data_IF_526146414989
#
_entry.id   IF_526146414989
#
_cell.length_a   1.000
_cell.length_b   1.000
_cell.length_c   1.000
_cell.angle_alpha   90.00
_cell.angle_beta   90.00
_cell.angle_gamma   90.00
#
_symmetry.space_group_name_H-M   'P 1'
#
loop_
_entity.id
_entity.type
_entity.pdbx_description
1 polymer ?
2 water ?
#
# COMPACT_ATOMS: atom_id res chain seq x y z
N UNK A 8 -23.12 0.54 -8.32
CA UNK A 8 -23.29 1.20 -7.03
C UNK A 8 -22.08 1.03 -6.12
N UNK A 9 -22.00 1.94 -5.13
CA UNK A 9 -21.05 1.84 -4.03
C UNK A 9 -21.51 2.85 -2.98
N UNK A 10 -21.86 2.36 -1.79
CA UNK A 10 -22.72 3.11 -0.87
C UNK A 10 -21.97 3.83 0.25
N UNK A 11 -20.94 3.22 0.84
CA UNK A 11 -20.32 3.75 2.04
C UNK A 11 -18.79 3.77 1.87
N UNK A 12 -18.15 4.52 2.76
CA UNK A 12 -16.71 4.72 2.80
C UNK A 12 -16.17 4.07 4.07
N UNK A 13 -15.20 3.18 3.90
CA UNK A 13 -14.52 2.50 4.98
C UNK A 13 -13.17 3.19 5.19
N UNK A 14 -12.84 3.49 6.44
CA UNK A 14 -11.58 4.13 6.75
C UNK A 14 -10.88 3.42 7.90
N UNK A 15 -9.57 3.23 7.73
CA UNK A 15 -8.70 2.69 8.76
C UNK A 15 -7.57 3.69 8.99
N UNK A 16 -7.47 4.19 10.22
CA UNK A 16 -6.52 5.24 10.56
C UNK A 16 -5.12 4.67 10.79
N UNK A 17 -4.15 5.58 10.86
CA UNK A 17 -2.77 5.18 11.14
C UNK A 17 -2.65 4.51 12.50
N UNK A 18 -3.53 4.86 13.44
CA UNK A 18 -3.53 4.26 14.77
C UNK A 18 -4.39 3.01 14.85
N UNK A 19 -5.04 2.62 13.75
CA UNK A 19 -5.78 1.38 13.72
C UNK A 19 -7.23 1.46 14.14
N UNK A 20 -7.83 2.66 14.14
CA UNK A 20 -9.25 2.79 14.36
C UNK A 20 -9.97 2.68 13.02
N UNK A 21 -11.01 1.85 12.97
CA UNK A 21 -11.70 1.57 11.73
C UNK A 21 -13.16 1.97 11.87
N UNK A 22 -13.74 2.45 10.77
CA UNK A 22 -15.13 2.87 10.77
C UNK A 22 -15.63 2.93 9.34
N UNK A 23 -16.93 3.11 9.19
CA UNK A 23 -17.53 3.35 7.88
C UNK A 23 -18.60 4.43 8.00
N UNK A 24 -18.93 5.02 6.86
CA UNK A 24 -19.85 6.15 6.79
C UNK A 24 -20.48 6.18 5.41
N UNK A 25 -21.81 6.28 5.30
CA UNK A 25 -22.43 6.62 4.01
C UNK A 25 -21.70 7.78 3.36
N UNK A 26 -21.47 7.69 2.03
CA UNK A 26 -20.54 8.62 1.41
C UNK A 26 -21.16 10.00 1.23
N UNK A 27 -22.48 10.09 1.03
CA UNK A 27 -23.12 11.41 1.02
C UNK A 27 -22.78 12.18 2.28
N UNK A 28 -22.85 11.51 3.42
CA UNK A 28 -22.53 12.15 4.69
C UNK A 28 -21.02 12.30 4.88
N UNK A 29 -20.23 11.42 4.27
CA UNK A 29 -18.78 11.57 4.32
C UNK A 29 -18.34 12.81 3.55
N UNK A 30 -19.07 13.18 2.51
CA UNK A 30 -18.71 14.34 1.71
C UNK A 30 -18.89 15.62 2.50
N UNK A 31 -20.04 15.79 3.16
CA UNK A 31 -20.24 16.90 4.07
C UNK A 31 -19.39 16.69 5.33
N UNK A 32 -19.47 17.66 6.24
CA UNK A 32 -18.73 17.58 7.49
C UNK A 32 -19.21 16.41 8.34
N UNK A 47 -1.24 13.76 15.30
CA UNK A 47 -2.64 13.35 15.32
C UNK A 47 -2.88 12.18 14.36
N UNK A 48 -4.14 11.92 14.02
CA UNK A 48 -4.53 10.73 13.29
C UNK A 48 -4.82 11.06 11.82
N UNK A 49 -4.38 10.17 10.92
CA UNK A 49 -4.65 10.34 9.50
C UNK A 49 -5.18 9.04 8.89
N UNK A 50 -5.99 9.20 7.85
CA UNK A 50 -6.59 8.07 7.16
C UNK A 50 -5.51 7.29 6.41
N UNK A 51 -5.24 6.08 6.87
CA UNK A 51 -4.19 5.24 6.29
C UNK A 51 -4.70 4.32 5.18
N UNK A 52 -5.96 3.89 5.26
CA UNK A 52 -6.60 3.16 4.16
C UNK A 52 -8.02 3.67 4.01
N UNK A 53 -8.41 4.03 2.78
CA UNK A 53 -9.77 4.41 2.46
C UNK A 53 -10.30 3.49 1.37
N UNK A 54 -11.58 3.16 1.47
CA UNK A 54 -12.20 2.18 0.59
C UNK A 54 -13.66 2.58 0.39
N UNK A 55 -14.24 2.15 -0.72
CA UNK A 55 -15.65 2.40 -1.00
C UNK A 55 -16.31 1.07 -1.31
N UNK A 56 -17.42 0.78 -0.64
CA UNK A 56 -18.09 -0.50 -0.82
C UNK A 56 -19.50 -0.41 -0.26
N UNK A 57 -20.24 -1.52 -0.40
CA UNK A 57 -21.58 -1.62 0.17
C UNK A 57 -21.51 -2.08 1.62
N UNK A 58 -22.60 -1.83 2.36
CA UNK A 58 -22.68 -2.26 3.74
C UNK A 58 -22.52 -3.78 3.86
N UNK A 59 -22.99 -4.52 2.87
CA UNK A 59 -22.96 -5.98 2.89
C UNK A 59 -21.91 -6.56 1.97
N UNK A 60 -20.97 -5.73 1.49
CA UNK A 60 -19.79 -6.27 0.84
C UNK A 60 -18.87 -6.92 1.87
N UNK A 61 -17.97 -7.77 1.38
CA UNK A 61 -16.93 -8.30 2.23
C UNK A 61 -15.65 -7.51 1.99
N UNK A 62 -14.90 -7.27 3.05
CA UNK A 62 -13.55 -6.72 2.96
C UNK A 62 -12.59 -7.83 3.33
N UNK A 63 -11.57 -8.01 2.50
CA UNK A 63 -10.42 -8.83 2.79
C UNK A 63 -9.37 -7.94 3.46
N UNK A 64 -9.05 -8.24 4.70
CA UNK A 64 -8.08 -7.48 5.48
C UNK A 64 -6.79 -8.29 5.54
N UNK A 65 -5.78 -7.84 4.80
CA UNK A 65 -4.46 -8.43 4.79
C UNK A 65 -3.57 -7.69 5.77
N UNK A 66 -2.84 -8.46 6.58
CA UNK A 66 -2.02 -7.95 7.66
C UNK A 66 -0.54 -8.05 7.33
N UNK A 67 0.27 -7.36 8.13
CA UNK A 67 1.72 -7.37 7.95
C UNK A 67 2.32 -8.74 8.25
N UNK A 68 1.65 -9.56 9.04
CA UNK A 68 2.12 -10.92 9.31
C UNK A 68 1.74 -11.89 8.20
N UNK A 69 1.16 -11.40 7.11
CA UNK A 69 0.82 -12.28 6.00
C UNK A 69 -0.46 -13.06 6.16
N UNK A 70 -1.38 -12.60 7.00
CA UNK A 70 -2.64 -13.29 7.23
C UNK A 70 -3.78 -12.51 6.59
N UNK A 71 -4.89 -13.22 6.36
CA UNK A 71 -6.06 -12.63 5.73
C UNK A 71 -7.28 -12.88 6.59
N UNK A 72 -8.09 -11.84 6.78
CA UNK A 72 -9.32 -11.94 7.55
C UNK A 72 -10.48 -11.42 6.69
N UNK A 73 -11.64 -12.02 6.88
CA UNK A 73 -12.85 -11.61 6.18
C UNK A 73 -13.74 -10.84 7.13
N UNK A 74 -14.28 -9.71 6.67
CA UNK A 74 -15.25 -8.99 7.48
C UNK A 74 -16.36 -8.44 6.60
N UNK A 75 -17.59 -8.57 7.07
CA UNK A 75 -18.69 -7.83 6.46
C UNK A 75 -18.58 -6.38 6.88
N UNK A 76 -18.71 -5.46 5.92
CA UNK A 76 -18.54 -4.03 6.21
C UNK A 76 -19.46 -3.60 7.35
N UNK A 77 -20.67 -4.15 7.41
CA UNK A 77 -21.59 -3.77 8.48
C UNK A 77 -21.12 -4.20 9.85
N UNK A 78 -20.12 -5.07 9.94
CA UNK A 78 -19.53 -5.40 11.24
C UNK A 78 -18.67 -4.27 11.78
N UNK A 79 -18.30 -3.31 10.94
CA UNK A 79 -17.59 -2.12 11.38
C UNK A 79 -18.54 -1.13 12.03
N UNK A 80 -18.05 -0.22 12.85
CA UNK A 80 -18.93 0.81 13.42
C UNK A 80 -19.27 1.88 12.40
N UNK A 81 -20.55 2.22 12.32
CA UNK A 81 -20.96 3.42 11.59
C UNK A 81 -20.69 4.62 12.47
N UNK A 82 -19.80 5.50 12.01
CA UNK A 82 -19.37 6.66 12.79
C UNK A 82 -19.18 7.85 11.86
N UNK A 83 -19.53 9.03 12.36
CA UNK A 83 -19.40 10.26 11.60
C UNK A 83 -17.92 10.60 11.40
N UNK A 84 -17.67 11.47 10.42
CA UNK A 84 -16.29 11.74 10.01
C UNK A 84 -15.47 12.37 11.13
N UNK A 85 -16.12 13.08 12.05
CA UNK A 85 -15.41 13.53 13.23
C UNK A 85 -15.17 12.41 14.23
N UNK A 86 -16.09 11.45 14.30
CA UNK A 86 -15.98 10.36 15.26
C UNK A 86 -14.75 9.51 14.97
N UNK A 87 -14.32 8.78 16.00
CA UNK A 87 -13.03 8.11 16.03
C UNK A 87 -13.07 6.70 15.45
N UNK A 88 -14.11 5.95 15.73
CA UNK A 88 -14.21 4.57 15.28
C UNK A 88 -13.77 3.60 16.35
N UNK A 89 -13.71 2.33 15.96
CA UNK A 89 -13.32 1.28 16.87
C UNK A 89 -11.92 0.75 16.55
N UNK A 90 -11.16 0.36 17.56
CA UNK A 90 -9.86 -0.28 17.30
C UNK A 90 -10.06 -1.60 16.57
N UNK A 91 -9.38 -1.76 15.43
CA UNK A 91 -9.55 -2.95 14.62
C UNK A 91 -9.02 -4.19 15.35
N UNK A 92 -8.12 -4.02 16.33
CA UNK A 92 -7.66 -5.13 17.16
C UNK A 92 -8.80 -5.75 17.94
N UNK A 93 -9.88 -5.00 18.17
CA UNK A 93 -11.06 -5.53 18.85
C UNK A 93 -12.03 -6.24 17.91
N UNK A 94 -11.82 -6.14 16.60
CA UNK A 94 -12.69 -6.80 15.63
C UNK A 94 -12.05 -7.98 14.94
N UNK A 95 -10.73 -7.99 14.80
CA UNK A 95 -9.97 -9.05 14.18
C UNK A 95 -9.05 -9.71 15.21
N UNK A 96 -8.73 -10.99 15.04
CA UNK A 96 -7.75 -11.63 15.94
C UNK A 96 -6.32 -11.31 15.51
N UNK A 97 -5.85 -10.14 15.95
CA UNK A 97 -4.55 -9.62 15.55
C UNK A 97 -3.52 -9.86 16.64
N UNK A 98 -2.32 -10.29 16.23
CA UNK A 98 -1.21 -10.42 17.15
C UNK A 98 -0.58 -9.06 17.43
N UNK A 99 0.37 -9.06 18.36
CA UNK A 99 1.12 -7.85 18.66
C UNK A 99 1.89 -7.39 17.42
N UNK A 100 1.76 -6.10 17.10
CA UNK A 100 2.40 -5.47 15.95
C UNK A 100 1.94 -6.07 14.63
N UNK A 101 0.75 -6.67 14.60
CA UNK A 101 0.13 -7.12 13.37
C UNK A 101 -0.77 -5.99 12.88
N UNK A 102 -0.30 -5.26 11.88
CA UNK A 102 -1.06 -4.13 11.34
C UNK A 102 -1.77 -4.55 10.06
N UNK A 103 -2.89 -3.88 9.78
CA UNK A 103 -3.60 -4.09 8.52
C UNK A 103 -2.87 -3.29 7.44
N UNK A 104 -2.28 -3.99 6.48
CA UNK A 104 -1.58 -3.33 5.38
C UNK A 104 -2.39 -3.27 4.10
N UNK A 105 -3.52 -3.98 4.02
CA UNK A 105 -4.39 -3.79 2.87
C UNK A 105 -5.82 -4.18 3.22
N UNK A 106 -6.76 -3.43 2.66
CA UNK A 106 -8.19 -3.75 2.76
C UNK A 106 -8.77 -3.72 1.36
N UNK A 107 -9.29 -4.84 0.90
CA UNK A 107 -9.77 -4.96 -0.46
C UNK A 107 -11.25 -5.29 -0.48
N UNK A 108 -12.07 -4.53 -1.19
CA UNK A 108 -13.51 -4.77 -1.20
C UNK A 108 -13.91 -5.80 -2.26
N UNK A 109 -14.83 -6.67 -1.89
CA UNK A 109 -15.32 -7.74 -2.76
C UNK A 109 -16.83 -7.84 -2.59
N UNK A 110 -17.57 -7.54 -3.65
CA UNK A 110 -18.98 -7.89 -3.80
C UNK A 110 -19.13 -9.35 -4.21
N UNK A 111 -18.61 -9.69 -5.38
CA UNK A 111 -18.48 -11.06 -5.84
C UNK A 111 -17.00 -11.35 -6.05
N UNK A 112 -16.60 -12.58 -5.73
CA UNK A 112 -15.23 -13.00 -6.03
C UNK A 112 -15.11 -13.11 -7.55
N UNK A 113 -14.86 -11.96 -8.18
CA UNK A 113 -14.92 -11.87 -9.62
C UNK A 113 -13.89 -12.77 -10.27
N UNK A 114 -14.29 -13.36 -11.39
CA UNK A 114 -13.48 -14.32 -12.11
C UNK A 114 -12.48 -13.63 -13.01
N UNK A 115 -11.27 -14.20 -13.09
CA UNK A 115 -10.20 -13.58 -13.85
C UNK A 115 -9.49 -12.44 -13.15
N UNK A 116 -9.82 -12.17 -11.89
CA UNK A 116 -9.17 -11.14 -11.10
C UNK A 116 -8.21 -11.81 -10.12
N UNK A 117 -7.02 -11.22 -9.97
CA UNK A 117 -5.97 -11.76 -9.13
C UNK A 117 -5.70 -10.85 -7.94
N UNK A 118 -5.31 -11.46 -6.84
CA UNK A 118 -4.75 -10.79 -5.69
C UNK A 118 -3.24 -10.89 -5.80
N UNK A 119 -2.57 -9.74 -5.84
CA UNK A 119 -1.12 -9.68 -5.92
C UNK A 119 -0.57 -9.14 -4.60
N UNK A 120 0.44 -9.81 -4.07
CA UNK A 120 1.01 -9.55 -2.76
C UNK A 120 2.52 -9.38 -2.88
N UNK A 121 3.06 -8.50 -2.07
CA UNK A 121 4.50 -8.20 -2.04
C UNK A 121 4.96 -8.03 -0.61
N UNK A 122 6.09 -8.66 -0.31
CA UNK A 122 6.70 -8.67 1.01
C UNK A 122 7.97 -7.82 1.03
N UNK A 123 8.37 -7.43 2.23
CA UNK A 123 9.53 -6.55 2.38
C UNK A 123 10.82 -7.20 1.88
N UNK A 124 10.91 -8.53 1.97
CA UNK A 124 12.10 -9.25 1.53
C UNK A 124 12.13 -9.47 0.02
N UNK A 125 11.16 -8.95 -0.72
CA UNK A 125 11.21 -8.99 -2.17
C UNK A 125 10.48 -10.14 -2.82
N UNK A 126 9.80 -10.98 -2.04
CA UNK A 126 8.98 -12.02 -2.64
C UNK A 126 7.64 -11.44 -3.09
N UNK A 127 7.04 -12.09 -4.09
CA UNK A 127 5.74 -11.70 -4.62
C UNK A 127 4.90 -12.95 -4.80
N UNK A 128 3.58 -12.76 -4.80
CA UNK A 128 2.65 -13.87 -4.90
C UNK A 128 1.38 -13.43 -5.59
N UNK A 129 0.87 -14.28 -6.48
CA UNK A 129 -0.35 -14.00 -7.24
C UNK A 129 -1.32 -15.16 -7.07
N UNK A 130 -2.53 -14.86 -6.58
CA UNK A 130 -3.55 -15.87 -6.37
C UNK A 130 -4.88 -15.36 -6.89
N UNK A 131 -5.64 -16.22 -7.57
CA UNK A 131 -6.95 -15.79 -8.05
C UNK A 131 -7.84 -15.38 -6.89
N UNK A 132 -8.63 -14.32 -7.11
CA UNK A 132 -9.58 -13.85 -6.10
C UNK A 132 -10.46 -14.97 -5.56
N UNK A 133 -10.92 -15.85 -6.46
CA UNK A 133 -11.85 -16.91 -6.08
C UNK A 133 -11.27 -17.88 -5.08
N UNK A 134 -9.94 -17.96 -4.97
CA UNK A 134 -9.34 -18.82 -3.95
C UNK A 134 -9.60 -18.34 -2.54
N UNK A 135 -10.19 -17.15 -2.37
CA UNK A 135 -10.53 -16.61 -1.06
C UNK A 135 -12.04 -16.56 -0.83
N UNK A 136 -12.81 -17.34 -1.59
CA UNK A 136 -14.26 -17.32 -1.49
C UNK A 136 -14.79 -18.07 -0.27
N UNK A 137 -13.93 -18.79 0.47
CA UNK A 137 -14.34 -19.54 1.65
C UNK A 137 -13.73 -18.92 2.90
N UNK A 138 -14.49 -18.10 3.62
CA UNK A 138 -13.92 -17.48 4.84
C UNK A 138 -13.71 -18.49 5.95
N UNK A 139 -12.72 -18.19 6.80
CA UNK A 139 -12.54 -18.84 8.09
C UNK A 139 -12.45 -17.74 9.13
N UNK A 140 -13.25 -17.85 10.19
CA UNK A 140 -13.35 -16.76 11.16
C UNK A 140 -12.04 -16.50 11.89
N UNK A 141 -11.15 -17.49 11.99
CA UNK A 141 -9.86 -17.29 12.61
C UNK A 141 -8.83 -16.69 11.66
N UNK A 142 -9.23 -16.36 10.43
CA UNK A 142 -8.28 -15.91 9.42
C UNK A 142 -7.47 -17.05 8.85
N UNK A 143 -6.74 -16.80 7.76
CA UNK A 143 -5.87 -17.79 7.16
C UNK A 143 -4.48 -17.18 7.00
N UNK A 144 -3.55 -17.99 6.51
CA UNK A 144 -2.23 -17.52 6.11
C UNK A 144 -2.29 -17.27 4.61
N UNK A 145 -2.20 -15.99 4.23
CA UNK A 145 -2.25 -15.62 2.82
C UNK A 145 -0.89 -15.72 2.14
N UNK A 146 0.20 -15.67 2.92
CA UNK A 146 1.55 -15.90 2.41
C UNK A 146 2.45 -16.19 3.60
N UNK A 147 3.13 -17.32 3.58
CA UNK A 147 3.99 -17.68 4.70
C UNK A 147 5.21 -16.78 4.71
N UNK A 148 5.51 -16.21 5.86
CA UNK A 148 6.60 -15.26 6.01
C UNK A 148 7.69 -15.84 6.90
N UNK A 149 8.89 -15.29 6.75
CA UNK A 149 9.99 -15.60 7.65
C UNK A 149 10.02 -14.60 8.79
N UNK A 150 10.92 -14.81 9.75
CA UNK A 150 11.07 -13.87 10.85
C UNK A 150 11.53 -12.53 10.32
N UNK A 151 10.84 -11.46 10.75
CA UNK A 151 11.16 -10.12 10.33
C UNK A 151 10.57 -9.70 8.99
N UNK A 152 10.27 -10.65 8.11
CA UNK A 152 9.64 -10.32 6.85
C UNK A 152 8.19 -9.86 7.08
N UNK A 153 7.73 -8.95 6.22
CA UNK A 153 6.42 -8.35 6.36
C UNK A 153 5.70 -8.33 5.01
N UNK A 154 4.38 -8.51 5.06
CA UNK A 154 3.54 -8.30 3.88
C UNK A 154 3.24 -6.81 3.77
N UNK A 155 3.86 -6.13 2.81
CA UNK A 155 3.77 -4.68 2.71
C UNK A 155 2.82 -4.21 1.63
N UNK A 156 2.39 -5.07 0.71
CA UNK A 156 1.48 -4.60 -0.30
C UNK A 156 0.56 -5.64 -0.87
N UNK A 157 -0.72 -5.30 -1.05
CA UNK A 157 -1.69 -6.17 -1.71
C UNK A 157 -2.57 -5.32 -2.60
N UNK A 158 -2.86 -5.81 -3.80
CA UNK A 158 -3.78 -5.11 -4.69
C UNK A 158 -4.44 -6.11 -5.64
N UNK A 159 -5.46 -5.64 -6.35
CA UNK A 159 -6.15 -6.45 -7.35
C UNK A 159 -5.60 -6.14 -8.73
N UNK A 160 -5.42 -7.21 -9.52
CA UNK A 160 -4.96 -7.12 -10.90
C UNK A 160 -5.95 -7.87 -11.78
N UNK A 161 -5.88 -7.61 -13.07
CA UNK A 161 -6.86 -8.13 -14.02
C UNK A 161 -6.34 -9.29 -14.86
N UNK A 162 -5.07 -9.66 -14.69
CA UNK A 162 -4.40 -10.63 -15.53
C UNK A 162 -3.44 -10.01 -16.53
N UNK A 163 -3.63 -8.73 -16.85
CA UNK A 163 -2.84 -8.04 -17.85
C UNK A 163 -2.15 -6.80 -17.29
N UNK A 164 -1.96 -6.73 -15.98
CA UNK A 164 -1.38 -5.57 -15.34
C UNK A 164 0.14 -5.68 -15.24
N UNK A 165 0.77 -4.55 -14.91
CA UNK A 165 2.16 -4.52 -14.51
C UNK A 165 2.27 -4.34 -13.01
N UNK A 166 3.47 -4.61 -12.50
CA UNK A 166 3.77 -4.59 -11.08
C UNK A 166 5.04 -3.77 -10.90
N UNK A 167 5.04 -2.88 -9.93
CA UNK A 167 6.23 -2.11 -9.57
C UNK A 167 6.52 -2.30 -8.10
N UNK A 168 7.72 -2.78 -7.80
CA UNK A 168 8.21 -2.94 -6.45
C UNK A 168 9.24 -1.86 -6.18
N UNK A 169 9.08 -1.13 -5.08
CA UNK A 169 9.95 -0.04 -4.67
C UNK A 169 10.63 -0.41 -3.36
N UNK A 170 11.95 -0.24 -3.33
CA UNK A 170 12.80 -0.62 -2.21
C UNK A 170 13.27 0.61 -1.45
N UNK A 171 13.74 0.38 -0.22
CA UNK A 171 14.16 1.47 0.65
C UNK A 171 15.40 2.17 0.13
N UNK A 172 16.23 1.46 -0.63
CA UNK A 172 17.49 2.00 -1.12
C UNK A 172 17.35 2.76 -2.44
N UNK A 173 16.11 3.01 -2.89
CA UNK A 173 15.88 3.75 -4.12
C UNK A 173 15.81 2.91 -5.38
N UNK A 174 15.72 1.59 -5.25
CA UNK A 174 15.61 0.71 -6.39
C UNK A 174 14.14 0.44 -6.70
N UNK A 175 13.86 0.18 -7.97
CA UNK A 175 12.51 -0.17 -8.42
C UNK A 175 12.63 -1.25 -9.49
N UNK A 176 11.72 -2.21 -9.45
CA UNK A 176 11.59 -3.18 -10.54
C UNK A 176 10.15 -3.10 -11.06
N UNK A 177 10.01 -3.26 -12.37
CA UNK A 177 8.71 -3.16 -13.02
C UNK A 177 8.59 -4.28 -14.04
N UNK A 178 7.57 -5.11 -13.88
CA UNK A 178 7.41 -6.27 -14.75
C UNK A 178 5.92 -6.60 -14.90
N UNK A 179 5.60 -7.32 -15.98
CA UNK A 179 4.22 -7.71 -16.23
C UNK A 179 3.81 -8.80 -15.24
N UNK A 180 2.55 -8.74 -14.79
CA UNK A 180 2.07 -9.73 -13.82
C UNK A 180 2.05 -11.14 -14.38
N UNK A 181 2.14 -11.31 -15.70
CA UNK A 181 2.31 -12.62 -16.29
C UNK A 181 3.60 -13.31 -15.85
N UNK A 182 4.61 -12.54 -15.45
CA UNK A 182 5.87 -13.13 -15.02
C UNK A 182 5.74 -13.93 -13.74
N UNK A 183 4.60 -13.85 -13.06
CA UNK A 183 4.34 -14.58 -11.83
C UNK A 183 3.22 -15.56 -12.10
N UNK A 184 3.54 -16.85 -12.08
CA UNK A 184 2.53 -17.89 -12.19
C UNK A 184 1.47 -17.71 -11.12
N UNK A 185 0.20 -17.83 -11.50
CA UNK A 185 -0.89 -17.75 -10.54
C UNK A 185 -0.83 -18.96 -9.62
N UNK A 186 -0.61 -18.71 -8.33
CA UNK A 186 -0.38 -19.77 -7.35
C UNK A 186 -1.66 -20.04 -6.56
N UNK A 187 -1.58 -21.08 -5.72
CA UNK A 187 -2.66 -21.38 -4.80
C UNK A 187 -2.56 -20.57 -3.52
N UNK A 188 -3.66 -20.58 -2.76
CA UNK A 188 -3.75 -19.78 -1.54
C UNK A 188 -2.63 -20.10 -0.55
N UNK A 189 -2.08 -21.30 -0.60
CA UNK A 189 -1.07 -21.75 0.35
C UNK A 189 0.37 -21.51 -0.12
N UNK A 190 0.56 -21.13 -1.38
CA UNK A 190 1.90 -21.09 -1.95
C UNK A 190 2.78 -20.07 -1.24
N UNK A 191 4.09 -20.27 -1.34
CA UNK A 191 5.07 -19.46 -0.62
C UNK A 191 5.54 -18.25 -1.42
N UNK A 192 5.40 -18.26 -2.73
CA UNK A 192 5.73 -17.11 -3.55
C UNK A 192 7.16 -17.16 -4.08
N UNK A 193 7.38 -16.39 -5.15
CA UNK A 193 8.65 -16.32 -5.85
C UNK A 193 9.28 -14.96 -5.57
N UNK A 194 10.55 -14.82 -5.91
CA UNK A 194 11.25 -13.56 -5.71
C UNK A 194 10.89 -12.57 -6.81
N UNK A 195 10.51 -11.36 -6.41
CA UNK A 195 10.16 -10.32 -7.37
C UNK A 195 11.31 -9.37 -7.65
N UNK A 196 12.18 -9.15 -6.68
CA UNK A 196 13.31 -8.25 -6.83
C UNK A 196 14.50 -8.79 -6.04
N UNK A 197 15.70 -8.58 -6.59
CA UNK A 197 16.93 -8.98 -5.92
C UNK A 197 17.40 -7.84 -5.05
N UNK A 198 17.40 -8.05 -3.74
CA UNK A 198 17.68 -7.00 -2.76
C UNK A 198 19.09 -7.17 -2.21
N UNK A 199 19.88 -6.09 -2.26
CA UNK A 199 21.24 -6.13 -1.76
C UNK A 199 21.29 -5.76 -0.28
N UNK A 200 21.90 -6.63 0.52
CA UNK A 200 22.24 -6.29 1.89
C UNK A 200 21.05 -5.95 2.76
N UNK A 201 21.01 -4.68 3.20
CA UNK A 201 20.03 -4.18 4.14
C UNK A 201 18.69 -3.86 3.50
N UNK A 202 18.60 -3.91 2.18
CA UNK A 202 17.46 -3.34 1.47
C UNK A 202 16.19 -4.16 1.66
N UNK A 203 15.06 -3.46 1.66
CA UNK A 203 13.75 -4.09 1.77
C UNK A 203 12.78 -3.39 0.83
N UNK A 204 11.75 -4.11 0.39
CA UNK A 204 10.70 -3.53 -0.42
C UNK A 204 9.77 -2.73 0.47
N UNK A 205 9.51 -1.48 0.09
CA UNK A 205 8.60 -0.63 0.86
C UNK A 205 7.27 -0.41 0.17
N UNK A 206 7.19 -0.49 -1.17
CA UNK A 206 5.92 -0.17 -1.78
C UNK A 206 5.64 -1.06 -2.98
N UNK A 207 4.35 -1.33 -3.18
CA UNK A 207 3.82 -2.02 -4.35
C UNK A 207 2.90 -1.07 -5.10
N UNK A 208 3.05 -1.01 -6.42
CA UNK A 208 2.20 -0.17 -7.25
C UNK A 208 1.74 -0.97 -8.46
N UNK A 209 0.43 -1.02 -8.67
CA UNK A 209 -0.15 -1.52 -9.92
C UNK A 209 -0.42 -0.29 -10.79
N UNK A 210 0.50 0.09 -11.67
CA UNK A 210 0.33 1.34 -12.42
C UNK A 210 -0.89 1.27 -13.35
N UNK A 211 -1.74 2.29 -13.26
CA UNK A 211 -2.91 2.41 -14.10
C UNK A 211 -3.08 3.88 -14.46
N UNK A 212 -3.39 4.14 -15.72
CA UNK A 212 -3.55 5.51 -16.17
C UNK A 212 -2.21 6.19 -16.40
N UNK A 213 -2.25 7.52 -16.41
CA UNK A 213 -1.09 8.34 -16.72
C UNK A 213 -0.52 9.06 -15.50
N UNK A 214 -1.03 8.78 -14.31
CA UNK A 214 -0.55 9.49 -13.13
C UNK A 214 0.93 9.24 -12.89
N UNK A 215 1.62 10.27 -12.41
CA UNK A 215 3.04 10.14 -12.16
C UNK A 215 3.28 9.34 -10.87
N UNK A 216 4.49 8.82 -10.75
CA UNK A 216 4.92 8.15 -9.52
C UNK A 216 5.53 9.19 -8.60
N UNK A 217 5.03 9.25 -7.37
CA UNK A 217 5.56 10.13 -6.34
C UNK A 217 6.24 9.28 -5.28
N UNK A 218 7.49 9.64 -4.97
CA UNK A 218 8.24 8.93 -3.94
C UNK A 218 8.75 9.91 -2.90
N UNK A 219 8.80 9.47 -1.64
CA UNK A 219 9.27 10.31 -0.53
C UNK A 219 10.26 9.54 0.33
N UNK A 220 11.24 10.25 0.89
CA UNK A 220 12.30 9.64 1.70
C UNK A 220 12.15 10.02 3.18
N UNK A 221 13.05 9.47 4.00
CA UNK A 221 12.91 9.56 5.45
C UNK A 221 13.04 10.99 5.96
N UNK A 222 14.00 11.75 5.42
CA UNK A 222 14.22 13.14 5.83
C UNK A 222 13.43 14.12 4.98
N UNK A 223 12.36 13.69 4.32
CA UNK A 223 11.40 14.60 3.74
C UNK A 223 11.65 15.03 2.32
N UNK A 224 12.56 14.37 1.61
CA UNK A 224 12.76 14.65 0.19
C UNK A 224 11.85 13.76 -0.63
N UNK A 225 11.50 14.23 -1.83
CA UNK A 225 10.62 13.47 -2.68
C UNK A 225 10.47 14.12 -4.03
N UNK A 226 9.78 13.40 -4.91
CA UNK A 226 9.61 13.90 -6.27
C UNK A 226 8.53 13.12 -7.01
N UNK A 227 8.06 13.72 -8.10
CA UNK A 227 7.24 13.07 -9.10
C UNK A 227 8.09 12.72 -10.32
N UNK A 228 7.82 11.55 -10.89
CA UNK A 228 8.47 11.09 -12.11
C UNK A 228 7.39 10.47 -12.99
N UNK A 229 7.33 10.88 -14.25
CA UNK A 229 6.33 10.33 -15.16
C UNK A 229 6.39 8.81 -15.17
N UNK A 230 5.22 8.18 -15.22
CA UNK A 230 5.15 6.72 -15.13
C UNK A 230 5.89 6.06 -16.29
N UNK A 231 5.78 6.65 -17.49
CA UNK A 231 6.39 6.04 -18.67
C UNK A 231 7.92 6.07 -18.64
N UNK A 232 8.52 6.82 -17.71
CA UNK A 232 9.97 6.83 -17.57
C UNK A 232 10.48 5.71 -16.70
N UNK A 233 9.59 4.89 -16.13
CA UNK A 233 10.00 3.71 -15.39
C UNK A 233 10.02 2.53 -16.35
N UNK A 234 11.19 2.02 -16.74
CA UNK A 234 11.25 0.97 -17.77
C UNK A 234 10.74 -0.36 -17.24
N UNK A 235 10.05 -1.10 -18.11
CA UNK A 235 9.54 -2.42 -17.77
C UNK A 235 10.68 -3.43 -17.90
N UNK A 236 11.17 -3.94 -16.78
CA UNK A 236 12.27 -4.88 -16.75
C UNK A 236 11.73 -6.30 -16.71
N UNK A 237 12.58 -7.24 -16.28
CA UNK A 237 12.16 -8.57 -15.87
C UNK A 237 12.12 -8.63 -14.34
N UNK A 238 11.47 -9.67 -13.82
CA UNK A 238 11.38 -9.80 -12.38
C UNK A 238 12.60 -10.55 -11.83
N UNK A 239 12.75 -10.50 -10.51
CA UNK A 239 13.86 -11.10 -9.78
C UNK A 239 15.22 -10.52 -10.21
N UNK A 240 15.23 -9.31 -10.76
CA UNK A 240 16.47 -8.59 -11.02
C UNK A 240 16.75 -7.61 -9.88
N UNK A 241 17.87 -6.89 -10.01
CA UNK A 241 18.21 -5.89 -9.02
C UNK A 241 17.43 -4.60 -9.20
N UNK A 242 16.81 -4.40 -10.37
CA UNK A 242 16.05 -3.20 -10.62
C UNK A 242 16.92 -2.03 -11.06
N UNK A 243 16.24 -0.94 -11.41
CA UNK A 243 16.92 0.31 -11.74
C UNK A 243 16.65 1.31 -10.63
N UNK A 244 17.23 2.49 -10.71
CA UNK A 244 17.08 3.50 -9.67
C UNK A 244 15.76 4.24 -9.87
N UNK A 245 15.02 4.43 -8.78
CA UNK A 245 13.86 5.30 -8.77
C UNK A 245 14.14 6.65 -8.17
N UNK A 246 15.08 6.72 -7.21
CA UNK A 246 15.55 7.99 -6.66
C UNK A 246 16.91 7.70 -6.04
N UNK A 247 17.82 8.68 -6.13
CA UNK A 247 19.14 8.54 -5.54
C UNK A 247 19.01 8.69 -4.02
N UNK A 248 19.31 7.62 -3.30
CA UNK A 248 19.21 7.62 -1.85
C UNK A 248 20.61 7.90 -1.27
N UNK A 249 20.72 8.96 -0.49
CA UNK A 249 21.96 9.34 0.17
C UNK A 249 21.69 9.48 1.67
N UNK A 250 22.75 9.78 2.43
CA UNK A 250 22.57 10.04 3.85
C UNK A 250 21.79 11.33 4.09
N UNK A 251 21.99 12.34 3.24
CA UNK A 251 21.14 13.52 3.28
C UNK A 251 19.69 13.16 2.96
N UNK A 252 19.50 12.37 1.91
CA UNK A 252 18.17 11.94 1.49
C UNK A 252 17.47 11.14 2.58
N UNK A 253 18.09 10.05 3.02
CA UNK A 253 17.41 9.04 3.80
C UNK A 253 16.77 8.00 2.89
N UNK A 254 16.33 6.90 3.49
CA UNK A 254 15.75 5.81 2.73
C UNK A 254 14.37 6.18 2.19
N UNK A 255 13.96 5.46 1.14
CA UNK A 255 12.62 5.63 0.60
C UNK A 255 11.61 5.09 1.59
N UNK A 256 10.63 5.92 1.94
CA UNK A 256 9.54 5.48 2.81
C UNK A 256 8.41 4.87 2.00
N UNK A 257 8.13 5.42 0.83
CA UNK A 257 7.02 4.93 0.04
C UNK A 257 6.92 5.66 -1.28
N UNK A 258 6.14 5.05 -2.17
CA UNK A 258 5.82 5.58 -3.48
C UNK A 258 4.36 5.27 -3.80
N UNK A 259 3.70 6.20 -4.48
CA UNK A 259 2.30 6.07 -4.85
C UNK A 259 2.11 6.71 -6.23
N UNK A 260 1.11 6.25 -6.96
CA UNK A 260 0.75 6.88 -8.22
C UNK A 260 -0.31 7.94 -7.99
N UNK A 261 -0.08 9.13 -8.52
CA UNK A 261 -0.94 10.27 -8.27
C UNK A 261 -1.28 10.97 -9.58
N UNK A 262 -2.51 11.46 -9.70
CA UNK A 262 -2.85 12.38 -10.77
C UNK A 262 -2.61 13.82 -10.31
N UNK A 263 -2.58 14.73 -11.28
CA UNK A 263 -2.06 16.07 -11.01
C UNK A 263 -2.94 16.88 -10.06
N UNK A 264 -4.17 16.45 -9.82
CA UNK A 264 -5.06 17.13 -8.88
C UNK A 264 -5.14 16.43 -7.54
N UNK A 265 -4.35 15.38 -7.34
CA UNK A 265 -4.37 14.64 -6.09
C UNK A 265 -3.63 15.41 -4.99
N UNK A 266 -3.89 14.98 -3.75
CA UNK A 266 -3.13 15.42 -2.61
C UNK A 266 -2.48 14.22 -1.95
N UNK A 267 -1.35 14.44 -1.29
CA UNK A 267 -0.72 13.41 -0.49
C UNK A 267 -0.63 13.92 0.94
N UNK A 268 -0.51 12.96 1.85
CA UNK A 268 -0.31 13.21 3.28
C UNK A 268 0.93 12.46 3.72
N UNK A 269 1.75 13.13 4.52
CA UNK A 269 2.95 12.53 5.09
C UNK A 269 2.92 12.71 6.60
N UNK A 270 3.33 11.66 7.31
CA UNK A 270 3.45 11.69 8.75
C UNK A 270 4.85 11.27 9.15
N UNK A 271 5.42 12.01 10.09
CA UNK A 271 6.71 11.71 10.71
C UNK A 271 6.49 11.03 12.05
N UNK A 272 7.56 10.45 12.59
CA UNK A 272 7.47 9.81 13.89
C UNK A 272 7.34 10.81 15.03
N UNK A 273 7.34 12.11 14.75
CA UNK A 273 7.07 13.15 15.73
C UNK A 273 5.61 13.64 15.65
N UNK A 274 4.74 12.90 14.96
CA UNK A 274 3.35 13.27 14.89
C UNK A 274 3.03 14.43 13.97
N UNK A 275 4.00 14.91 13.20
CA UNK A 275 3.77 16.01 12.29
C UNK A 275 3.08 15.50 11.02
N UNK A 276 1.90 16.04 10.75
CA UNK A 276 1.13 15.69 9.56
C UNK A 276 1.18 16.83 8.56
N UNK A 277 1.58 16.53 7.33
CA UNK A 277 1.63 17.53 6.28
C UNK A 277 0.81 17.04 5.08
N UNK A 278 -0.15 17.85 4.64
CA UNK A 278 -0.90 17.61 3.44
C UNK A 278 -0.38 18.52 2.33
N UNK A 279 -0.24 17.97 1.12
CA UNK A 279 0.36 18.73 0.03
C UNK A 279 -0.34 18.40 -1.28
N UNK A 280 -0.68 19.44 -2.05
CA UNK A 280 -1.22 19.22 -3.37
C UNK A 280 -0.11 18.82 -4.34
N UNK A 281 -0.36 17.75 -5.09
CA UNK A 281 0.69 17.10 -5.88
C UNK A 281 1.19 18.03 -6.98
N UNK A 282 0.31 18.85 -7.54
CA UNK A 282 0.68 19.70 -8.67
C UNK A 282 1.83 20.64 -8.37
N UNK A 283 2.11 20.90 -7.09
CA UNK A 283 3.21 21.78 -6.73
C UNK A 283 4.55 21.04 -6.66
N UNK A 284 4.55 19.71 -6.77
CA UNK A 284 5.76 18.92 -6.68
C UNK A 284 6.35 18.74 -8.07
N UNK A 285 7.63 19.05 -8.21
CA UNK A 285 8.28 19.06 -9.52
C UNK A 285 8.31 17.67 -10.15
N UNK A 286 8.17 17.64 -11.46
CA UNK A 286 8.24 16.40 -12.24
C UNK A 286 9.65 16.30 -12.81
N UNK A 287 10.46 15.41 -12.24
CA UNK A 287 11.84 15.25 -12.65
C UNK A 287 12.11 13.78 -12.96
N UNK A 288 13.37 13.43 -13.18
CA UNK A 288 13.73 12.07 -13.56
C UNK A 288 14.04 11.18 -12.38
N UNK A 289 14.35 9.92 -12.69
CA UNK A 289 14.64 8.95 -11.65
C UNK A 289 15.99 9.20 -11.00
N UNK A 290 16.92 9.83 -11.72
CA UNK A 290 18.29 10.00 -11.25
C UNK A 290 18.48 11.37 -10.59
N UNK A 291 17.67 11.63 -9.57
CA UNK A 291 17.78 12.83 -8.75
C UNK A 291 17.66 12.44 -7.29
N UNK A 292 17.82 13.42 -6.42
CA UNK A 292 17.63 13.22 -4.98
C UNK A 292 16.27 13.71 -4.51
N UNK A 293 15.54 14.45 -5.33
CA UNK A 293 14.25 14.98 -4.95
C UNK A 293 14.37 16.39 -4.38
N UNK A 294 13.20 16.97 -4.10
CA UNK A 294 13.11 18.26 -3.45
C UNK A 294 12.52 18.05 -2.06
N UNK A 295 12.67 19.07 -1.22
CA UNK A 295 12.11 18.99 0.13
C UNK A 295 10.59 19.06 0.04
N UNK A 296 9.92 18.03 0.57
CA UNK A 296 8.47 18.07 0.75
C UNK A 296 8.06 18.37 2.18
N UNK A 297 8.92 18.09 3.14
CA UNK A 297 8.66 18.37 4.54
C UNK A 297 9.99 18.48 5.26
N UNK A 298 10.15 19.54 6.05
CA UNK A 298 11.40 19.81 6.74
C UNK A 298 11.41 19.10 8.08
N UNK A 299 12.20 18.05 8.19
CA UNK A 299 12.24 17.24 9.40
C UNK A 299 13.31 17.76 10.36
N UNK A 300 13.10 17.50 11.64
CA UNK A 300 14.11 17.78 12.64
C UNK A 300 15.25 16.76 12.51
N UNK A 301 16.21 16.90 13.41
CA UNK A 301 17.47 16.15 13.30
C UNK A 301 17.24 14.67 13.52
N UNK A 302 16.41 14.31 14.49
CA UNK A 302 16.05 12.92 14.76
C UNK A 302 14.60 12.62 14.39
N UNK A 303 14.02 13.40 13.49
CA UNK A 303 12.67 13.15 13.01
C UNK A 303 12.73 12.55 11.61
N UNK A 304 11.90 11.53 11.38
CA UNK A 304 11.89 10.82 10.10
C UNK A 304 10.47 10.61 9.63
N UNK A 305 10.26 10.80 8.33
CA UNK A 305 8.97 10.50 7.72
C UNK A 305 8.72 9.01 7.83
N UNK A 306 7.52 8.64 8.29
CA UNK A 306 7.16 7.24 8.48
C UNK A 306 5.93 6.85 7.66
N UNK A 307 5.24 7.81 7.05
CA UNK A 307 4.03 7.46 6.33
C UNK A 307 3.73 8.40 5.17
N UNK A 308 3.30 7.79 4.06
CA UNK A 308 2.86 8.49 2.86
C UNK A 308 1.54 7.89 2.41
N UNK A 309 0.58 8.75 2.04
CA UNK A 309 -0.75 8.28 1.64
C UNK A 309 -1.36 9.25 0.63
N UNK A 310 -1.98 8.69 -0.41
CA UNK A 310 -2.67 9.52 -1.38
C UNK A 310 -4.06 9.90 -0.86
N UNK A 311 -4.40 11.18 -0.96
CA UNK A 311 -5.73 11.65 -0.59
C UNK A 311 -6.62 11.68 -1.83
#
# INVERSE_FOLDING_TARGET
MGEDLISQEDVVVTLSHQGYVKYQPLTDYEAQRRGGKGKSAARIKEEDFIDRLLVANTHDTILCFSSRGRLYWMKVYQLPEASRGARGRPIVNLLPLEANERITAILPVREYEEGVNVFMATASGTVKKTALTEFSRPRSAGIIAVNLNDGDELIGVDLTSGSDEVMLFSAAGKVVRFKEDAVRAMGRTATGVRGIKLAGDDKVVSLIIPRGEGAILTVTQNGYGKRTAADEYPTKSRATQGVISIKVTERNGSVVGAVQVDDCDQIMMITDAGTLVRTRVSEISVVGRNTQGVILIRTAEDENVVGLQRVA
#
